data_IF_141785798685
#
_entry.id   IF_141785798685
#
_cell.length_a   1.000
_cell.length_b   1.000
_cell.length_c   1.000
_cell.angle_alpha   90.00
_cell.angle_beta   90.00
_cell.angle_gamma   90.00
#
_symmetry.space_group_name_H-M   'P 1'
#
loop_
_entity.id
_entity.type
_entity.pdbx_description
1 polymer ?
#
# COMPACT_ATOMS: atom_id res chain seq x y z
N UNK A 1 -14.78 13.77 9.96
CA UNK A 1 -14.99 13.67 11.63
C UNK A 1 -14.47 14.06 12.32
N UNK A 2 -14.65 14.51 13.41
CA UNK A 2 -13.60 15.26 14.54
C UNK A 2 -13.69 14.09 15.56
N UNK A 3 -12.81 13.99 16.09
CA UNK A 3 -12.42 12.61 16.99
C UNK A 3 -11.19 13.17 17.44
N UNK A 4 -11.65 12.94 19.14
CA UNK A 4 -10.34 13.06 20.24
C UNK A 4 -9.41 12.04 20.28
N UNK A 5 -8.20 11.81 20.39
CA UNK A 5 -7.55 10.27 20.16
C UNK A 5 -6.61 10.78 21.14
N UNK A 6 -5.88 9.71 22.33
CA UNK A 6 -4.99 10.32 23.20
C UNK A 6 -3.75 9.26 21.85
N UNK A 7 -2.49 9.96 22.16
CA UNK A 7 -1.49 10.13 20.94
C UNK A 7 -0.48 10.22 21.99
N UNK A 8 0.62 9.14 21.68
CA UNK A 8 1.94 9.89 22.30
C UNK A 8 2.57 11.16 21.59
N UNK A 9 2.75 11.86 22.18
CA UNK A 9 2.99 13.41 21.48
C UNK A 9 4.69 13.02 20.92
N UNK A 10 5.23 12.51 21.69
CA UNK A 10 6.91 12.14 20.77
C UNK A 10 6.72 11.94 19.04
N UNK A 11 6.01 10.54 19.34
CA UNK A 11 5.32 9.66 17.86
C UNK A 11 4.49 10.86 16.79
N UNK A 12 3.80 11.67 17.78
CA UNK A 12 3.44 12.69 16.52
C UNK A 12 4.07 13.41 16.35
N UNK A 13 5.21 13.80 16.81
CA UNK A 13 6.03 15.09 16.53
C UNK A 13 7.57 14.20 15.83
N UNK A 14 7.82 12.91 15.52
CA UNK A 14 8.38 12.21 15.08
C UNK A 14 7.53 12.52 13.47
N UNK A 15 6.04 11.72 13.55
CA UNK A 15 5.66 11.81 12.20
C UNK A 15 5.31 13.23 11.37
N UNK A 16 5.29 14.60 12.49
CA UNK A 16 5.54 15.44 12.19
C UNK A 16 6.18 16.36 11.21
N UNK A 17 7.66 15.66 11.89
CA UNK A 17 8.91 16.06 10.93
C UNK A 17 8.96 15.54 9.78
N UNK A 18 8.89 14.04 10.05
CA UNK A 18 9.31 12.92 8.92
C UNK A 18 8.52 13.08 7.85
N UNK A 19 7.02 13.54 8.23
CA UNK A 19 6.27 14.04 6.75
C UNK A 19 6.21 15.40 6.36
N UNK A 20 7.04 16.48 7.01
CA UNK A 20 7.21 18.10 6.96
C UNK A 20 5.36 18.48 7.00
N UNK A 21 4.83 18.37 7.69
CA UNK A 21 3.68 18.40 8.04
C UNK A 21 3.12 19.69 8.90
N UNK A 22 2.74 20.38 9.08
CA UNK A 22 2.60 21.84 9.58
C UNK A 22 1.35 21.79 10.84
N UNK A 23 0.57 20.75 10.21
CA UNK A 23 0.18 20.34 11.35
C UNK A 23 -0.30 18.53 12.19
N UNK A 24 -0.94 18.77 13.16
CA UNK A 24 -0.78 17.57 13.84
C UNK A 24 -1.63 16.74 13.29
N UNK A 25 -2.87 16.80 12.56
CA UNK A 25 -3.94 16.64 11.46
C UNK A 25 -3.09 16.47 10.42
N UNK A 26 -2.63 16.69 9.74
CA UNK A 26 -2.01 16.79 8.21
C UNK A 26 -1.22 15.32 8.31
N UNK A 27 -0.16 15.70 9.77
CA UNK A 27 0.84 14.34 9.78
C UNK A 27 -0.04 12.88 10.14
N UNK A 28 -1.19 13.15 10.98
CA UNK A 28 -2.15 12.09 10.99
C UNK A 28 -2.94 11.48 9.70
N UNK A 29 -3.38 12.33 8.81
CA UNK A 29 -3.63 12.02 7.91
C UNK A 29 -2.81 11.36 6.44
N UNK A 30 -1.69 12.00 6.36
CA UNK A 30 -0.08 11.39 6.21
C UNK A 30 0.12 9.82 6.11
N UNK A 31 0.06 10.20 7.64
CA UNK A 31 0.32 8.39 8.29
C UNK A 31 -0.38 7.31 8.01
N UNK A 32 -1.66 8.05 8.03
CA UNK A 32 -2.97 6.84 8.19
C UNK A 32 -2.64 6.43 6.50
N UNK A 33 -2.60 7.32 5.33
CA UNK A 33 -2.77 7.10 3.92
C UNK A 33 -1.45 6.52 3.64
N UNK A 34 -0.23 6.88 4.20
CA UNK A 34 0.98 5.70 4.03
C UNK A 34 0.89 4.25 4.18
N UNK A 35 0.39 4.39 5.76
CA UNK A 35 -0.17 3.12 6.31
C UNK A 35 -1.10 2.19 5.54
N UNK A 36 -2.05 2.66 4.61
CA UNK A 36 -2.90 1.89 3.73
C UNK A 36 -2.03 1.54 1.91
N UNK A 37 -1.08 2.70 2.09
CA UNK A 37 -0.64 2.05 0.81
C UNK A 37 0.45 0.68 0.95
N UNK A 38 0.91 0.76 1.94
CA UNK A 38 2.14 -0.07 2.51
C UNK A 38 1.13 -1.05 2.57
N UNK A 39 0.14 -1.46 3.51
CA UNK A 39 -0.70 -2.55 3.30
C UNK A 39 -0.94 -3.17 2.01
N UNK A 40 -1.56 -2.20 1.02
CA UNK A 40 -1.75 -2.43 -0.40
C UNK A 40 -0.39 -3.48 -1.17
N UNK A 41 0.56 -2.39 -1.35
CA UNK A 41 2.18 -3.23 -1.38
C UNK A 41 2.22 -4.66 -1.20
N UNK A 42 2.37 -5.03 0.18
CA UNK A 42 2.68 -6.11 0.35
C UNK A 42 1.04 -7.26 0.39
N UNK A 43 -0.16 -6.67 0.23
CA UNK A 43 -0.86 -7.65 -0.72
C UNK A 43 -1.03 -8.36 -2.19
N UNK A 44 -0.43 -7.07 -2.83
CA UNK A 44 0.75 -7.20 -3.89
C UNK A 44 1.32 -8.22 -4.75
N UNK A 45 1.95 -7.74 -3.47
CA UNK A 45 3.54 -8.49 -3.30
C UNK A 45 3.27 -9.98 -2.74
N UNK A 46 2.29 -10.29 -1.78
CA UNK A 46 1.69 -12.08 -2.17
C UNK A 46 1.05 -12.48 -3.14
N UNK A 47 0.28 -11.82 -4.06
CA UNK A 47 -0.09 -12.03 -5.20
C UNK A 47 0.97 -12.74 -6.08
N UNK A 48 1.73 -11.90 -5.83
CA UNK A 48 3.30 -12.39 -7.29
C UNK A 48 3.34 -14.28 -6.81
N UNK A 49 2.84 -14.69 -7.68
CA UNK A 49 3.08 -16.30 -7.88
C UNK A 49 2.37 -17.24 -7.19
N UNK A 50 1.38 -16.47 -6.34
CA UNK A 50 0.24 -17.28 -5.93
C UNK A 50 -1.33 -17.18 -6.89
N UNK A 51 -0.59 -17.40 -8.08
CA UNK A 51 -2.39 -17.52 -8.92
C UNK A 51 -2.77 -18.97 -8.93
N UNK A 52 -3.84 -18.82 -7.92
CA UNK A 52 -5.23 -19.98 -7.74
C UNK A 52 -5.15 -20.71 -9.08
N UNK A 53 -6.01 -19.29 -10.25
CA UNK A 53 -6.29 -19.66 -11.57
C UNK A 53 -5.91 -18.86 -13.00
N UNK A 54 -4.36 -19.19 -12.34
CA UNK A 54 -3.21 -18.51 -13.92
C UNK A 54 -3.35 -19.91 -14.91
N UNK A 55 -4.49 -20.37 -15.26
CA UNK A 55 -4.32 -21.43 -15.69
C UNK A 55 -3.67 -20.74 -17.83
N UNK A 56 -2.87 -20.49 -17.56
CA UNK A 56 -1.87 -20.35 -19.37
C UNK A 56 -0.31 -21.28 -19.13
N UNK A 57 -0.84 -22.26 -20.04
CA UNK A 57 0.02 -23.04 -20.29
C UNK A 57 1.03 -22.48 -21.70
N UNK A 58 2.57 -23.11 -21.79
CA UNK A 58 3.48 -22.45 -22.33
C UNK A 58 2.84 -22.47 -23.90
N UNK A 59 2.14 -23.99 -24.15
CA UNK A 59 1.70 -23.93 -25.55
C UNK A 59 0.81 -22.79 -25.85
N UNK A 60 -0.58 -22.47 -24.75
CA UNK A 60 -1.33 -21.36 -25.35
C UNK A 60 -0.47 -19.72 -25.22
N UNK A 61 0.70 -20.17 -25.09
CA UNK A 61 1.23 -18.71 -25.06
C UNK A 61 1.92 -18.97 -26.30
N UNK A 62 2.38 -19.94 -26.81
CA UNK A 62 3.06 -20.12 -28.10
C UNK A 62 2.30 -20.12 -29.34
N UNK A 63 0.90 -20.80 -29.24
CA UNK A 63 -0.11 -20.83 -30.01
C UNK A 63 -0.57 -18.41 -30.37
N UNK A 64 -0.48 -17.72 -29.14
CA UNK A 64 -0.88 -16.42 -29.19
C UNK A 64 0.14 -15.49 -29.92
N UNK A 65 1.51 -16.19 -29.92
CA UNK A 65 2.28 -15.49 -30.79
C UNK A 65 2.91 -15.60 -32.46
N UNK A 66 2.00 -16.83 -32.64
CA UNK A 66 2.06 -17.39 -34.30
C UNK A 66 0.81 -16.75 -34.97
N UNK A 67 0.13 -16.20 -34.26
CA UNK A 67 -1.12 -15.33 -34.85
C UNK A 67 -1.33 -14.41 -35.24
N UNK A 68 0.09 -13.49 -34.93
CA UNK A 68 0.47 -12.08 -35.33
C UNK A 68 1.05 -12.61 -36.89
#
# INVERSE_FOLDING_TARGET
MRTTIEIDDGLLKEVMESSHSKTKKGAIVTALTEYLKMKKRKELIGMIGNYENFDLTLEDLEKMRDEE
#
